data_IF_126883930469
#
_entry.id   IF_126883930469
#
_cell.length_a   1.000
_cell.length_b   1.000
_cell.length_c   1.000
_cell.angle_alpha   90.00
_cell.angle_beta   90.00
_cell.angle_gamma   90.00
#
_symmetry.space_group_name_H-M   'P 1'
#
loop_
_entity.id
_entity.type
_entity.pdbx_description
1 polymer ?
#
# COMPACT_ATOMS: atom_id res chain seq x y z
N UNK A 1 9.96 26.79 27.95
CA UNK A 1 8.82 25.88 29.45
C UNK A 1 8.23 25.24 27.61
N UNK A 2 8.89 24.12 27.83
CA UNK A 2 8.70 22.94 26.37
C UNK A 2 7.57 22.16 26.95
N UNK A 3 6.63 22.26 26.48
CA UNK A 3 5.62 21.32 26.40
C UNK A 3 5.64 20.38 25.06
N UNK A 4 6.45 19.07 25.58
CA UNK A 4 6.26 18.28 24.71
C UNK A 4 4.86 17.42 24.73
N UNK A 5 4.09 16.99 23.56
CA UNK A 5 2.78 16.35 23.90
C UNK A 5 3.93 14.86 23.93
N UNK A 6 3.26 14.35 25.08
CA UNK A 6 3.57 13.12 25.09
C UNK A 6 2.53 11.85 24.75
N UNK A 7 3.31 10.70 24.19
CA UNK A 7 2.59 9.75 22.96
C UNK A 7 1.00 9.32 23.83
N UNK A 8 1.08 9.48 25.23
CA UNK A 8 0.15 8.86 25.75
C UNK A 8 -0.84 9.95 26.54
N UNK A 9 -0.12 11.04 26.61
CA UNK A 9 -1.71 12.56 26.02
C UNK A 9 -2.62 12.42 24.90
N UNK A 10 -1.61 12.09 23.71
CA UNK A 10 -2.76 12.28 22.29
C UNK A 10 -3.21 11.34 21.94
N UNK A 11 -2.93 9.55 22.81
CA UNK A 11 -4.22 8.87 22.81
C UNK A 11 -5.54 8.56 23.85
N UNK A 12 -5.33 9.57 25.11
CA UNK A 12 -6.13 9.88 26.38
C UNK A 12 -7.23 10.37 26.26
N UNK A 13 -6.69 11.93 24.93
CA UNK A 13 -7.57 12.55 24.38
C UNK A 13 -8.62 12.37 23.63
N UNK A 14 -8.96 11.34 23.14
CA UNK A 14 -9.20 10.54 21.89
C UNK A 14 -10.90 9.40 23.26
N UNK A 15 -10.72 9.43 24.30
CA UNK A 15 -11.56 8.38 25.16
C UNK A 15 -11.90 8.74 25.81
N UNK A 16 -12.14 9.66 26.73
CA UNK A 16 -13.21 9.97 27.76
C UNK A 16 -13.25 11.34 27.39
N UNK A 17 -14.54 11.21 27.18
CA UNK A 17 -16.01 12.65 26.90
C UNK A 17 -17.23 11.48 27.19
N UNK A 18 -17.35 11.34 28.42
CA UNK A 18 -18.53 10.50 29.54
C UNK A 18 -19.12 11.99 30.13
N UNK A 19 -20.23 13.05 28.62
CA UNK A 19 -20.66 13.37 29.50
C UNK A 19 -21.74 12.97 30.18
N UNK A 20 -22.24 12.78 31.06
CA UNK A 20 -23.58 12.54 31.70
C UNK A 20 -24.65 13.55 31.46
N UNK A 21 -25.12 13.46 30.71
CA UNK A 21 -26.58 13.61 30.48
C UNK A 21 -27.59 13.07 31.09
N UNK A 22 -28.34 14.07 31.99
CA UNK A 22 -29.40 13.00 32.81
C UNK A 22 -30.59 12.86 32.09
N UNK A 23 -31.03 11.51 31.82
CA UNK A 23 -32.71 11.36 31.35
C UNK A 23 -33.47 12.36 31.84
N UNK A 24 -33.62 13.54 31.05
CA UNK A 24 -35.07 14.12 30.47
C UNK A 24 -35.88 13.43 29.85
N UNK A 25 -37.10 12.48 30.42
CA UNK A 25 -38.09 11.57 29.36
C UNK A 25 -38.74 13.11 28.45
N UNK A 26 -38.33 13.26 27.29
CA UNK A 26 -38.80 14.12 26.69
C UNK A 26 -38.98 13.23 24.88
N UNK A 27 -39.91 13.24 24.95
CA UNK A 27 -41.09 12.71 23.37
C UNK A 27 -40.14 11.52 22.32
N UNK A 28 -40.72 11.09 21.56
CA UNK A 28 -40.45 10.44 20.96
C UNK A 28 -40.25 10.36 19.23
N UNK A 29 -39.91 12.02 18.97
CA UNK A 29 -39.90 12.53 17.79
C UNK A 29 -38.47 12.56 17.50
N UNK A 30 -37.33 12.49 18.42
CA UNK A 30 -35.81 13.25 18.12
C UNK A 30 -35.30 11.68 18.09
N UNK A 31 -35.54 10.21 18.61
CA UNK A 31 -35.47 9.46 18.27
C UNK A 31 -35.41 8.86 16.56
N UNK A 32 -36.71 8.66 16.46
CA UNK A 32 -36.58 8.96 14.97
C UNK A 32 -36.15 9.47 13.93
N UNK A 33 -36.10 11.37 14.36
CA UNK A 33 -35.75 11.83 12.99
C UNK A 33 -34.19 11.79 13.31
N UNK A 34 -33.36 11.19 14.26
CA UNK A 34 -32.17 10.48 14.11
C UNK A 34 -32.11 9.16 13.08
N UNK A 35 -32.98 8.37 13.52
CA UNK A 35 -33.01 7.20 12.49
C UNK A 35 -33.27 7.41 11.09
N UNK A 36 -34.03 8.62 11.01
CA UNK A 36 -34.38 8.56 9.56
C UNK A 36 -32.91 9.42 8.90
N UNK A 37 -32.12 10.16 9.57
CA UNK A 37 -31.43 10.94 8.98
C UNK A 37 -30.14 10.30 9.01
N UNK A 38 -30.09 8.98 9.55
CA UNK A 38 -28.72 8.11 9.61
C UNK A 38 -29.49 7.31 8.33
N UNK A 39 -30.64 7.04 7.98
CA UNK A 39 -30.67 6.53 6.76
C UNK A 39 -30.65 7.22 5.42
N UNK A 40 -30.72 8.04 5.82
CA UNK A 40 -30.96 9.48 4.41
C UNK A 40 -29.09 9.24 4.13
N UNK A 41 -28.08 9.07 4.86
CA UNK A 41 -26.89 9.62 4.56
C UNK A 41 -26.46 11.01 4.68
N UNK A 42 -25.08 11.13 4.32
CA UNK A 42 -24.33 12.37 4.16
C UNK A 42 -25.22 13.32 3.42
N UNK A 43 -25.42 14.45 3.06
CA UNK A 43 -25.87 15.56 2.36
C UNK A 43 -24.85 16.17 1.64
N UNK A 44 -23.78 15.04 0.84
CA UNK A 44 -23.19 15.49 -0.26
C UNK A 44 -23.60 15.81 -1.34
N UNK A 45 -22.91 16.16 -2.34
CA UNK A 45 -22.97 16.33 -3.94
C UNK A 45 -23.13 15.29 -4.91
N UNK A 46 -22.34 14.22 -4.06
CA UNK A 46 -21.40 13.44 -4.57
C UNK A 46 -22.83 12.11 -4.54
N UNK A 47 -22.48 10.99 -4.97
CA UNK A 47 -23.29 9.84 -4.79
C UNK A 47 -23.46 9.29 -3.06
N UNK A 48 -24.57 8.37 -2.52
CA UNK A 48 -24.65 8.34 -1.84
C UNK A 48 -25.51 6.94 -1.90
N UNK A 49 -24.84 5.35 -2.14
CA UNK A 49 -25.26 4.30 -2.16
C UNK A 49 -25.55 3.91 -0.86
N UNK A 50 -26.66 2.98 -0.63
CA UNK A 50 -27.28 2.32 0.69
C UNK A 50 -27.34 0.74 0.24
N UNK A 51 -27.05 0.27 1.90
CA UNK A 51 -27.18 -1.18 1.44
C UNK A 51 -28.52 -1.47 0.88
N UNK A 52 -28.91 -2.10 0.12
CA UNK A 52 -29.96 -2.94 -0.83
C UNK A 52 -30.37 -1.87 -2.20
N UNK A 53 -29.54 -0.76 -2.22
CA UNK A 53 -29.93 -0.35 -3.77
C UNK A 53 -29.11 -0.80 -4.74
N UNK A 54 -29.61 -0.68 -5.65
CA UNK A 54 -28.49 -0.88 -7.25
C UNK A 54 -27.43 -0.69 -6.74
N UNK A 55 -26.10 -1.50 -7.55
CA UNK A 55 -25.23 -0.99 -7.43
C UNK A 55 -24.29 -1.38 -5.99
N UNK A 56 -24.86 -1.35 -5.00
CA UNK A 56 -24.47 -1.65 -3.54
C UNK A 56 -23.73 -2.56 -2.99
N UNK A 57 -23.68 -3.60 -3.90
CA UNK A 57 -22.51 -5.10 -3.88
C UNK A 57 -21.08 -4.60 -4.53
N UNK A 58 -21.47 -3.87 -5.60
CA UNK A 58 -20.24 -3.26 -6.28
C UNK A 58 -19.29 -2.67 -5.75
N UNK A 59 -20.12 -1.50 -5.26
CA UNK A 59 -19.78 -0.33 -4.18
C UNK A 59 -19.11 -0.72 -2.83
N UNK A 60 -19.57 -1.15 -2.28
CA UNK A 60 -19.27 -2.33 -0.79
C UNK A 60 -18.01 -2.71 -1.10
N UNK A 61 -17.69 -3.44 -2.18
CA UNK A 61 -16.37 -4.48 -1.91
C UNK A 61 -15.50 -3.79 -2.51
N UNK A 62 -14.22 -4.34 -1.57
CA UNK A 62 -13.04 -4.26 -1.47
C UNK A 62 -11.82 -5.08 -2.81
N UNK A 63 -10.57 -4.69 -2.76
CA UNK A 63 -9.92 -5.26 -3.98
C UNK A 63 -9.87 -7.38 -3.36
N UNK A 64 -9.50 -7.25 -2.19
CA UNK A 64 -9.15 -8.77 -1.49
C UNK A 64 -10.95 -9.00 -1.11
N UNK A 65 -11.00 -10.58 -1.77
CA UNK A 65 -12.62 -10.92 -1.66
C UNK A 65 -12.84 -11.34 -0.37
N UNK A 66 -12.03 -11.81 0.61
CA UNK A 66 -12.32 -11.88 1.78
C UNK A 66 -12.88 -11.17 3.05
N UNK A 67 -12.90 -10.19 2.23
CA UNK A 67 -13.93 -9.06 3.15
C UNK A 67 -14.98 -9.02 2.51
N UNK A 68 -16.11 -9.14 1.60
CA UNK A 68 -16.85 -9.10 1.05
C UNK A 68 -18.20 -9.38 1.87
N UNK A 69 -18.00 -10.00 2.66
CA UNK A 69 -18.80 -10.40 3.95
C UNK A 69 -19.00 -9.24 5.07
N UNK A 70 -18.00 -8.31 4.48
CA UNK A 70 -17.60 -6.64 5.80
C UNK A 70 -18.48 -5.90 4.94
N UNK A 71 -19.79 -5.43 5.63
CA UNK A 71 -20.74 -4.71 4.69
C UNK A 71 -21.19 -3.79 5.17
N UNK A 72 -20.57 -2.04 4.99
CA UNK A 72 -21.28 -1.18 5.28
C UNK A 72 -22.61 -0.86 5.19
N UNK A 73 -23.01 0.12 6.19
CA UNK A 73 -24.67 0.65 5.64
C UNK A 73 -24.83 1.39 4.37
N UNK A 74 -23.47 2.08 4.17
CA UNK A 74 -23.80 3.41 2.88
C UNK A 74 -22.42 3.21 2.50
N UNK A 75 -22.13 3.53 1.54
CA UNK A 75 -20.91 4.41 0.64
C UNK A 75 -21.29 5.41 0.15
N UNK A 76 -20.21 6.32 0.55
CA UNK A 76 -20.59 7.81 -0.10
C UNK A 76 -19.40 8.33 -0.85
N UNK A 77 -19.56 8.56 -2.32
CA UNK A 77 -18.74 8.99 -3.14
C UNK A 77 -18.48 10.11 -3.30
N UNK A 78 -17.78 11.44 -2.59
CA UNK A 78 -17.77 12.42 -2.45
C UNK A 78 -16.95 12.64 -4.00
N UNK A 79 -17.30 14.13 -4.52
CA UNK A 79 -16.96 15.21 -5.50
C UNK A 79 -15.46 15.79 -5.40
N UNK A 80 -15.51 16.45 -4.29
CA UNK A 80 -14.21 17.23 -3.66
C UNK A 80 -14.07 16.78 -2.39
N UNK A 81 -13.21 17.77 -1.64
CA UNK A 81 -12.70 18.43 -0.16
C UNK A 81 -13.92 18.69 0.43
N UNK A 82 -14.91 19.64 0.18
CA UNK A 82 -16.24 19.93 0.80
C UNK A 82 -17.02 19.31 0.82
N UNK A 83 -17.12 17.97 0.21
CA UNK A 83 -18.16 16.80 0.18
C UNK A 83 -17.47 15.47 1.89
N UNK A 84 -16.26 15.59 1.03
CA UNK A 84 -15.25 15.00 2.08
C UNK A 84 -15.97 15.17 3.50
N UNK A 85 -15.67 16.96 3.93
CA UNK A 85 -16.18 17.68 5.21
C UNK A 85 -17.33 17.42 5.75
N UNK A 86 -18.45 17.46 4.95
CA UNK A 86 -19.81 17.24 4.96
C UNK A 86 -19.93 15.73 5.44
N UNK A 87 -19.53 14.97 4.78
CA UNK A 87 -19.42 13.45 5.09
C UNK A 87 -18.77 13.51 6.25
N UNK A 88 -17.87 13.81 6.67
CA UNK A 88 -17.22 13.62 8.20
C UNK A 88 -17.86 14.38 9.89
N UNK A 89 -18.16 15.35 8.98
CA UNK A 89 -18.90 16.30 10.31
C UNK A 89 -20.31 15.86 10.39
N UNK A 90 -20.92 14.70 9.17
CA UNK A 90 -22.10 14.24 9.48
C UNK A 90 -22.17 12.76 10.26
N UNK A 91 -21.13 12.33 9.95
CA UNK A 91 -20.50 10.78 10.60
C UNK A 91 -20.49 10.84 12.28
N UNK A 92 -19.84 12.19 12.61
CA UNK A 92 -19.54 12.74 13.79
C UNK A 92 -20.94 13.13 14.45
N UNK A 93 -21.87 13.76 13.64
CA UNK A 93 -23.10 14.05 14.50
C UNK A 93 -24.16 12.73 14.58
N UNK A 94 -23.81 12.30 14.14
CA UNK A 94 -25.17 11.44 14.04
C UNK A 94 -24.32 9.99 14.42
N UNK A 95 -23.38 9.80 15.39
CA UNK A 95 -22.51 8.71 15.77
C UNK A 95 -22.26 7.43 14.36
N UNK A 96 -22.05 7.93 13.14
CA UNK A 96 -21.88 6.74 12.44
C UNK A 96 -20.26 6.85 11.98
N UNK A 97 -19.74 5.52 12.23
CA UNK A 97 -18.83 4.93 11.73
C UNK A 97 -18.17 5.05 10.72
N UNK A 98 -16.66 6.20 10.55
CA UNK A 98 -16.47 5.92 8.89
C UNK A 98 -15.04 5.25 8.64
N UNK A 99 -14.49 4.58 7.09
CA UNK A 99 -13.69 4.42 6.79
C UNK A 99 -13.33 4.96 5.18
N UNK A 100 -12.37 5.50 5.28
CA UNK A 100 -12.01 6.04 3.91
C UNK A 100 -11.26 5.00 2.97
N UNK A 101 -11.17 4.77 2.30
CA UNK A 101 -11.21 4.46 1.00
C UNK A 101 -10.71 4.71 -0.36
N UNK A 102 -9.47 4.90 -0.77
CA UNK A 102 -8.65 4.96 -2.00
C UNK A 102 -8.96 3.81 -3.43
N UNK A 103 -7.94 2.96 -2.79
CA UNK A 103 -7.73 2.17 -4.17
C UNK A 103 -8.55 0.87 -3.73
N UNK A 104 -9.15 0.55 -2.23
CA UNK A 104 -9.22 -0.77 -1.33
C UNK A 104 -8.20 -2.20 -1.58
N UNK A 105 -7.09 -1.51 -1.47
CA UNK A 105 -6.02 -2.73 -1.97
C UNK A 105 -5.37 -3.39 -0.31
N UNK A 106 -6.10 -2.36 0.70
CA UNK A 106 -5.68 -2.99 2.43
C UNK A 106 -5.90 -4.60 2.78
N UNK A 107 -4.56 -5.45 2.79
CA UNK A 107 -4.52 -6.44 3.23
C UNK A 107 -5.18 -7.17 4.34
N UNK A 108 -5.17 -6.17 5.38
CA UNK A 108 -6.12 -6.17 6.67
C UNK A 108 -7.87 -5.80 6.44
N UNK A 109 -8.51 -5.29 5.16
CA UNK A 109 -9.47 -5.14 5.32
C UNK A 109 -9.85 -3.58 5.67
N UNK A 110 -8.48 -2.66 6.07
CA UNK A 110 -8.75 -1.25 6.76
C UNK A 110 -9.39 -0.39 5.69
N UNK A 111 -9.97 -0.71 4.52
CA UNK A 111 -10.90 -0.13 3.43
C UNK A 111 -12.35 -0.33 3.82
N UNK A 112 -12.70 -0.76 4.54
CA UNK A 112 -13.91 -1.42 4.74
C UNK A 112 -14.78 -1.40 6.17
N UNK A 113 -15.81 -1.85 6.65
CA UNK A 113 -16.50 -1.87 8.10
C UNK A 113 -17.80 -2.26 7.97
N UNK A 114 -18.49 -3.43 9.05
CA UNK A 114 -19.58 -3.95 8.90
C UNK A 114 -20.41 -2.51 10.09
N UNK A 115 -21.19 -2.22 9.22
CA UNK A 115 -21.91 -1.34 9.34
C UNK A 115 -21.37 -0.09 9.17
N UNK A 116 -21.76 1.47 9.35
CA UNK A 116 -21.96 2.81 9.68
C UNK A 116 -21.04 3.22 7.73
N UNK A 117 -20.52 3.75 7.62
CA UNK A 117 -19.86 4.60 5.84
C UNK A 117 -18.48 4.06 5.73
N UNK A 118 -18.25 3.68 4.68
CA UNK A 118 -17.47 4.00 3.60
C UNK A 118 -17.61 5.00 2.69
N UNK A 119 -16.45 6.22 2.83
CA UNK A 119 -15.98 7.17 1.98
C UNK A 119 -15.47 7.09 1.19
N UNK A 120 -15.70 6.63 -0.04
CA UNK A 120 -14.70 6.55 -1.44
C UNK A 120 -14.66 7.35 -2.25
N UNK A 121 -13.25 7.79 -2.30
CA UNK A 121 -12.12 8.58 -2.77
C UNK A 121 -12.28 8.43 -4.52
N UNK A 122 -13.06 8.07 -4.98
CA UNK A 122 -12.64 7.41 -6.42
C UNK A 122 -12.90 8.71 -7.14
N UNK A 123 -13.35 9.84 -6.69
CA UNK A 123 -13.51 10.56 -7.65
C UNK A 123 -12.54 11.95 -7.59
N UNK A 124 -11.94 11.96 -6.35
CA UNK A 124 -10.92 13.00 -6.19
C UNK A 124 -9.50 12.01 -6.97
N UNK A 125 -9.46 12.79 -8.17
CA UNK A 125 -8.20 11.85 -9.13
C UNK A 125 -8.03 13.08 -9.83
N UNK A 126 -8.02 13.93 -9.53
CA UNK A 126 -7.35 15.15 -10.56
C UNK A 126 -5.35 15.26 -10.10
N UNK A 127 -4.99 14.99 -11.38
CA UNK A 127 -3.25 14.85 -11.50
C UNK A 127 -2.67 16.14 -12.12
N UNK A 128 -2.32 17.16 -11.54
CA UNK A 128 -1.83 18.61 -11.85
C UNK A 128 -0.41 18.22 -11.74
N UNK A 129 0.93 18.44 -12.68
CA UNK A 129 2.05 18.27 -12.83
C UNK A 129 2.79 19.73 -13.29
N UNK A 130 3.85 20.31 -12.38
CA UNK A 130 4.63 21.21 -12.51
C UNK A 130 6.26 21.10 -12.57
N UNK A 131 6.32 20.76 -13.69
CA UNK A 131 7.73 20.07 -14.23
C UNK A 131 8.88 21.00 -14.33
N UNK A 132 8.37 22.18 -13.94
CA UNK A 132 9.94 23.45 -13.66
C UNK A 132 9.92 23.18 -12.17
N UNK A 133 9.18 22.76 -11.18
CA UNK A 133 9.37 22.83 -9.99
C UNK A 133 9.72 21.71 -9.60
N UNK A 134 9.32 20.49 -10.27
CA UNK A 134 9.26 18.98 -10.25
C UNK A 134 8.46 18.33 -9.06
N UNK A 135 7.42 19.22 -9.31
CA UNK A 135 6.31 18.47 -8.31
C UNK A 135 4.63 18.14 -8.73
N UNK A 136 4.37 17.42 -8.06
CA UNK A 136 2.95 16.55 -8.52
C UNK A 136 1.17 17.13 -7.65
N UNK A 137 0.47 17.30 -7.98
CA UNK A 137 -0.44 17.64 -6.59
C UNK A 137 -1.80 16.44 -7.41
N UNK A 138 -2.02 15.14 -6.62
CA UNK A 138 -2.39 14.42 -7.11
C UNK A 138 -3.36 13.83 -6.28
N UNK A 139 -4.90 13.88 -6.52
CA UNK A 139 -6.06 13.49 -5.39
C UNK A 139 -6.22 12.67 -4.77
N UNK A 140 -6.19 12.02 -3.75
CA UNK A 140 -6.38 11.02 -3.09
C UNK A 140 -7.04 9.73 -3.43
N UNK A 141 -7.99 9.70 -4.59
CA UNK A 141 -8.49 8.67 -5.02
C UNK A 141 -8.19 7.97 -6.51
N UNK A 142 -6.96 8.79 -6.61
CA UNK A 142 -6.04 8.57 -8.21
C UNK A 142 -5.32 6.75 -7.51
N UNK A 143 -5.51 5.74 -8.69
CA UNK A 143 -4.76 4.56 -8.37
C UNK A 143 -3.11 4.96 -9.38
N UNK A 144 -2.80 4.18 -8.87
CA UNK A 144 -0.71 4.42 -9.10
C UNK A 144 -1.10 4.15 -10.52
N UNK A 145 -1.80 2.90 -12.13
CA UNK A 145 -1.22 3.31 -13.02
C UNK A 145 -1.75 4.35 -13.73
N UNK A 146 -2.74 5.65 -13.12
CA UNK A 146 -3.27 6.65 -13.59
C UNK A 146 -1.94 7.24 -12.83
N UNK A 147 -1.23 7.62 -12.35
CA UNK A 147 -0.04 8.20 -11.52
C UNK A 147 1.09 7.95 -12.58
N UNK A 148 1.30 7.22 -12.71
CA UNK A 148 2.36 6.57 -14.00
C UNK A 148 2.14 6.77 -15.18
N UNK A 149 1.55 6.66 -15.58
CA UNK A 149 0.98 7.26 -17.29
C UNK A 149 1.21 8.93 -16.92
N UNK A 150 0.47 9.48 -16.25
CA UNK A 150 0.23 10.83 -16.51
C UNK A 150 1.97 11.71 -15.96
N UNK A 151 2.40 10.63 -15.25
CA UNK A 151 4.53 11.13 -14.89
C UNK A 151 4.63 10.89 -15.83
N UNK A 152 4.89 9.65 -16.64
CA UNK A 152 5.73 9.37 -17.52
C UNK A 152 5.70 9.92 -18.77
N UNK A 153 4.57 10.10 -19.31
CA UNK A 153 3.79 11.39 -19.93
C UNK A 153 4.82 12.68 -20.18
N UNK A 154 5.43 12.92 -18.75
CA UNK A 154 6.37 13.84 -18.98
C UNK A 154 7.96 13.82 -18.41
N UNK A 155 8.28 12.48 -18.82
CA UNK A 155 9.48 11.81 -18.18
C UNK A 155 10.06 11.82 -17.01
N UNK A 156 8.71 11.78 -16.22
CA UNK A 156 9.03 12.10 -14.68
C UNK A 156 8.53 10.79 -14.12
N UNK A 157 8.48 10.22 -12.70
CA UNK A 157 8.00 9.45 -11.91
C UNK A 157 8.29 9.88 -10.38
N UNK A 158 7.32 9.15 -9.96
CA UNK A 158 7.43 8.41 -8.12
C UNK A 158 7.38 7.15 -7.76
N UNK A 159 8.50 7.19 -6.63
CA UNK A 159 8.53 5.90 -6.07
C UNK A 159 7.49 5.41 -5.31
N UNK A 160 6.61 4.58 -6.35
CA UNK A 160 5.28 3.76 -5.52
C UNK A 160 5.37 2.68 -5.98
N UNK A 161 4.66 1.50 -5.78
CA UNK A 161 4.51 0.08 -5.92
C UNK A 161 3.88 -0.25 -7.24
N UNK A 162 4.02 -1.28 -7.71
CA UNK A 162 3.16 -2.12 -8.88
C UNK A 162 1.97 -2.13 -9.23
N UNK A 163 1.49 -2.84 -8.03
CA UNK A 163 0.21 -3.32 -8.20
C UNK A 163 -0.70 -1.62 -9.47
N UNK A 164 -1.50 -2.08 -10.27
CA UNK A 164 -1.99 -0.86 -10.91
C UNK A 164 -3.07 0.00 -10.05
N UNK A 165 -4.19 -0.49 -9.46
CA UNK A 165 -5.10 -0.13 -9.26
C UNK A 165 -5.51 0.15 -7.88
N UNK A 166 -3.89 0.05 -7.25
CA UNK A 166 -3.62 0.86 -5.60
C UNK A 166 -3.75 1.78 -5.77
N UNK A 167 -4.48 2.53 -4.27
CA UNK A 167 -4.76 4.21 -4.63
C UNK A 167 -3.90 4.41 -3.84
N UNK A 168 -3.61 5.74 -4.45
CA UNK A 168 -1.98 6.42 -3.89
C UNK A 168 -2.47 6.70 -2.28
N UNK A 169 -3.62 7.07 -1.86
CA UNK A 169 -3.58 7.83 -0.32
C UNK A 169 -2.72 6.73 0.73
N UNK A 170 -3.88 5.53 0.51
CA UNK A 170 -3.44 4.59 1.12
C UNK A 170 -1.97 4.07 1.31
N UNK A 171 -1.39 3.73 0.27
CA UNK A 171 -0.13 3.49 0.02
C UNK A 171 1.07 4.59 0.69
N UNK A 172 0.98 6.06 0.29
CA UNK A 172 1.64 6.88 0.59
C UNK A 172 1.72 7.02 2.22
N UNK A 173 0.25 7.05 2.83
CA UNK A 173 0.36 6.89 4.38
C UNK A 173 1.04 6.02 4.97
N UNK A 174 0.60 4.70 4.57
CA UNK A 174 1.75 3.45 5.17
C UNK A 174 3.10 3.38 4.82
N UNK A 175 3.87 4.47 3.89
CA UNK A 175 4.85 4.50 3.51
C UNK A 175 5.37 4.41 2.15
N UNK A 176 4.63 3.60 1.53
CA UNK A 176 4.83 3.26 -0.21
C UNK A 176 6.11 2.62 -0.49
N UNK A 177 6.56 1.52 -0.56
CA UNK A 177 7.75 0.53 -0.89
C UNK A 177 7.17 0.58 -2.44
N UNK A 178 8.47 0.69 -3.08
CA UNK A 178 8.23 0.46 -5.02
C UNK A 178 9.44 0.45 -5.54
N UNK A 179 9.48 0.53 -6.84
CA UNK A 179 10.29 -0.16 -8.04
C UNK A 179 11.82 0.93 -7.92
N UNK A 180 11.08 2.23 -7.91
CA UNK A 180 11.91 3.11 -7.81
C UNK A 180 12.40 3.83 -6.27
N UNK A 181 12.22 3.05 -5.24
CA UNK A 181 12.40 3.24 -3.58
C UNK A 181 13.59 3.38 -3.27
N UNK A 182 14.81 2.43 -3.78
CA UNK A 182 16.13 2.53 -3.01
C UNK A 182 16.87 3.77 -4.11
N UNK A 183 16.38 4.23 -5.63
CA UNK A 183 16.59 5.41 -5.92
C UNK A 183 16.01 6.84 -5.44
N UNK A 184 14.97 6.51 -4.62
CA UNK A 184 13.91 7.95 -4.60
C UNK A 184 13.47 8.07 -3.32
N UNK A 185 13.50 7.03 -2.54
CA UNK A 185 12.85 6.66 -1.01
C UNK A 185 11.73 6.34 -0.73
N UNK A 186 10.82 6.03 0.05
CA UNK A 186 9.35 5.51 -0.18
C UNK A 186 8.55 6.46 -0.97
N UNK A 187 7.73 6.61 -1.20
CA UNK A 187 6.35 7.37 -1.22
C UNK A 187 6.29 8.56 -0.60
N UNK A 188 6.00 8.33 0.73
CA UNK A 188 6.11 8.55 1.85
C UNK A 188 6.95 10.08 2.07
N UNK A 189 8.65 9.48 1.72
CA UNK A 189 9.52 10.87 1.67
C UNK A 189 9.48 11.50 0.62
N UNK A 190 8.61 11.00 -0.36
CA UNK A 190 8.02 12.45 -1.45
C UNK A 190 6.81 13.48 -0.82
N UNK A 191 6.31 13.15 -0.15
CA UNK A 191 5.14 13.74 0.26
C UNK A 191 5.50 15.41 0.58
N UNK A 192 5.57 16.60 -0.02
CA UNK A 192 5.67 18.25 0.55
C UNK A 192 4.41 18.45 1.17
N UNK A 193 3.51 18.10 0.98
CA UNK A 193 2.36 18.51 1.31
C UNK A 193 1.03 17.37 1.31
N UNK A 194 0.29 17.83 2.62
CA UNK A 194 -1.13 16.86 2.43
C UNK A 194 -2.12 17.64 2.49
N UNK A 195 -3.33 17.27 2.08
CA UNK A 195 -4.80 18.51 2.55
C UNK A 195 -5.91 17.23 2.96
N UNK A 196 -5.51 16.86 4.17
CA UNK A 196 -6.69 16.58 5.32
C UNK A 196 -7.84 17.08 5.45
N UNK A 197 -9.18 15.86 6.41
CA UNK A 197 -10.32 16.28 6.89
C UNK A 197 -10.07 15.78 7.94
N UNK A 198 -9.72 16.60 9.52
CA UNK A 198 -9.44 15.63 10.64
C UNK A 198 -11.25 15.38 11.42
N UNK A 199 -10.53 14.51 12.43
CA UNK A 199 -12.31 14.43 13.21
C UNK A 199 -12.84 15.51 13.27
N UNK A 200 -12.77 16.62 13.49
CA UNK A 200 -13.30 17.79 13.92
C UNK A 200 -14.19 18.49 12.76
N UNK A 201 -13.85 17.70 11.27
CA UNK A 201 -14.57 18.09 10.19
C UNK A 201 -14.15 19.02 9.65
N UNK A 202 -12.42 19.86 9.77
CA UNK A 202 -11.60 20.78 9.78
C UNK A 202 -11.13 20.42 8.21
N UNK A 203 -10.91 21.05 7.12
CA UNK A 203 -10.05 20.78 5.82
C UNK A 203 -8.45 21.58 6.76
N UNK A 204 -7.16 21.24 6.90
CA UNK A 204 -5.60 21.40 7.01
C UNK A 204 -5.12 20.67 6.15
N UNK A 205 -4.26 21.94 6.12
CA UNK A 205 -2.90 21.14 5.12
C UNK A 205 -1.84 21.14 6.09
N UNK A 206 -1.53 20.01 6.04
CA UNK A 206 0.24 19.55 6.49
C UNK A 206 1.54 19.42 5.60
N UNK A 207 1.93 20.30 5.93
CA UNK A 207 3.65 20.40 5.40
C UNK A 207 4.84 20.53 6.37
N UNK A 208 5.98 20.96 5.92
CA UNK A 208 7.02 21.38 7.02
C UNK A 208 6.98 22.19 7.87
N UNK A 209 6.25 23.44 7.07
CA UNK A 209 5.98 24.44 8.28
C UNK A 209 4.27 24.82 8.88
N UNK A 210 3.52 24.10 8.22
CA UNK A 210 2.22 23.95 8.84
C UNK A 210 1.54 22.54 8.96
N UNK A 211 0.98 22.31 10.50
CA UNK A 211 0.98 21.24 11.17
C UNK A 211 2.33 20.23 11.09
N UNK A 212 3.47 20.93 11.09
CA UNK A 212 4.28 19.40 11.00
C UNK A 212 4.43 17.97 11.62
N UNK A 213 3.63 18.33 12.85
CA UNK A 213 3.58 17.13 13.47
C UNK A 213 2.42 16.12 12.95
N UNK A 214 1.51 16.35 12.51
CA UNK A 214 0.28 15.80 11.52
C UNK A 214 1.21 16.19 10.02
N UNK A 215 2.13 16.11 9.31
CA UNK A 215 2.99 16.49 8.58
C UNK A 215 3.97 14.89 8.58
N UNK A 216 4.40 14.69 10.03
CA UNK A 216 5.05 13.20 10.36
C UNK A 216 4.32 12.77 10.21
N UNK A 217 3.23 12.68 10.55
CA UNK A 217 2.21 11.70 11.16
C UNK A 217 1.89 10.78 10.07
N UNK A 218 1.31 11.88 9.06
CA UNK A 218 1.31 11.00 7.72
C UNK A 218 2.07 10.63 6.61
N UNK A 219 3.06 10.78 6.94
CA UNK A 219 4.52 10.27 6.59
C UNK A 219 4.84 8.78 6.66
N UNK A 220 3.84 8.04 6.83
CA UNK A 220 4.25 6.28 6.78
C UNK A 220 3.04 5.79 8.52
N UNK A 221 2.42 6.63 9.25
CA UNK A 221 2.00 6.54 10.28
C UNK A 221 0.20 6.01 9.82
N UNK A 222 0.19 5.36 8.77
CA UNK A 222 -0.96 4.46 7.97
C UNK A 222 -2.14 5.63 7.77
N UNK A 223 -2.50 4.74 6.83
CA UNK A 223 -4.12 5.25 6.40
C UNK A 223 -5.01 5.26 7.56
N UNK A 224 -6.09 6.83 7.47
CA UNK A 224 -7.14 7.04 8.58
C UNK A 224 -7.31 6.95 9.61
N UNK A 225 -6.18 7.24 10.45
CA UNK A 225 -6.01 7.21 11.82
C UNK A 225 -5.91 8.64 12.11
N UNK A 226 -5.20 9.57 11.41
CA UNK A 226 -5.43 10.91 11.26
C UNK A 226 -6.74 12.29 10.97
N UNK A 227 -7.37 11.46 9.91
CA UNK A 227 -8.38 11.94 9.41
C UNK A 227 -8.31 11.21 8.34
N UNK A 228 -9.28 12.14 6.98
CA UNK A 228 -9.76 11.81 5.72
C UNK A 228 -8.67 12.68 4.83
N UNK A 229 -7.29 11.73 3.88
CA UNK A 229 -6.54 12.78 2.91
C UNK A 229 -7.35 13.30 1.72
N UNK A 230 -7.39 14.29 1.11
CA UNK A 230 -8.26 14.43 0.19
C UNK A 230 -7.46 14.74 -1.44
N UNK A 231 -6.08 14.75 -0.72
CA UNK A 231 -4.41 14.68 -2.10
C UNK A 231 -3.11 15.21 -1.42
N UNK A 232 -2.55 14.70 -2.56
CA UNK A 232 -1.50 15.74 -1.87
C UNK A 232 -0.24 16.79 -2.82
N UNK A 233 0.63 16.87 -2.17
CA UNK A 233 1.86 17.33 -3.10
C UNK A 233 2.81 16.55 -2.93
N UNK A 234 3.48 16.26 -4.04
CA UNK A 234 4.91 15.04 -4.25
C UNK A 234 5.74 15.80 -4.75
N UNK A 235 6.99 15.64 -4.49
CA UNK A 235 8.33 15.29 -5.07
C UNK A 235 8.13 14.45 -6.29
N UNK A 236 8.84 14.90 -7.46
CA UNK A 236 8.39 13.87 -8.67
C UNK A 236 9.87 13.81 -9.02
N UNK A 237 10.27 12.65 -9.78
CA UNK A 237 11.69 12.64 -10.19
C UNK A 237 12.16 12.50 -11.54
N UNK A 238 12.85 12.94 -12.61
CA UNK A 238 12.67 12.60 -13.90
C UNK A 238 13.28 10.86 -13.83
N UNK A 239 12.71 10.62 -15.10
CA UNK A 239 13.32 8.94 -15.37
C UNK A 239 13.98 9.29 -16.63
N UNK A 240 15.26 7.98 -16.78
CA UNK A 240 15.25 7.53 -18.01
C UNK A 240 14.07 7.44 -19.10
N UNK A 241 14.39 7.41 -20.27
CA UNK A 241 13.07 7.46 -21.71
C UNK A 241 13.61 5.69 -21.39
N UNK A 242 14.37 5.03 -21.30
CA UNK A 242 14.30 3.45 -21.29
C UNK A 242 15.17 2.96 -20.11
N UNK A 243 14.53 2.00 -19.51
CA UNK A 243 15.19 1.11 -18.46
C UNK A 243 15.26 -0.48 -18.76
N UNK A 244 16.22 -1.22 -17.97
CA UNK A 244 16.05 -2.75 -18.09
C UNK A 244 15.69 -3.05 -17.14
N UNK A 245 14.56 -4.09 -17.08
CA UNK A 245 13.54 -5.35 -16.66
C UNK A 245 14.77 -6.55 -16.84
N UNK A 246 14.71 -7.25 -15.83
CA UNK A 246 15.89 -8.53 -15.83
C UNK A 246 15.16 -9.31 -15.03
N UNK A 247 15.34 -10.49 -14.92
CA UNK A 247 14.72 -11.95 -14.27
C UNK A 247 15.92 -13.13 -14.29
N UNK A 248 16.47 -13.22 -12.69
CA UNK A 248 17.59 -14.46 -12.71
C UNK A 248 16.87 -15.83 -12.18
N UNK A 249 17.10 -16.31 -12.70
CA UNK A 249 16.07 -18.07 -12.18
C UNK A 249 16.99 -18.70 -12.13
N UNK A 250 17.20 -19.85 -10.73
CA UNK A 250 17.87 -21.15 -10.82
C UNK A 250 17.03 -21.93 -10.61
N UNK A 251 17.49 -23.35 -10.87
CA UNK A 251 16.93 -24.86 -10.29
C UNK A 251 16.45 -24.46 -8.96
N UNK A 252 15.22 -25.02 -8.28
CA UNK A 252 14.82 -25.17 -7.18
C UNK A 252 16.35 -25.80 -6.01
N UNK A 253 16.81 -27.03 -6.07
CA UNK A 253 18.05 -26.84 -5.40
C UNK A 253 18.71 -25.94 -5.25
N UNK A 254 18.78 -24.60 -5.71
CA UNK A 254 19.68 -23.92 -5.13
C UNK A 254 19.37 -22.18 -4.52
N UNK A 255 17.80 -22.84 -4.15
CA UNK A 255 16.52 -21.91 -3.53
C UNK A 255 17.21 -21.06 -2.52
N UNK A 256 18.32 -21.74 -1.64
CA UNK A 256 18.84 -21.45 -0.23
C UNK A 256 20.21 -20.57 -0.58
N UNK A 257 21.17 -21.05 -1.57
CA UNK A 257 22.15 -20.05 -2.09
C UNK A 257 22.10 -19.34 -2.99
N UNK A 258 21.14 -19.19 -3.67
CA UNK A 258 20.49 -17.86 -4.35
C UNK A 258 19.65 -17.36 -3.43
N UNK A 259 19.15 -17.29 -2.18
CA UNK A 259 18.99 -16.32 -1.60
C UNK A 259 19.78 -15.70 -1.03
N UNK A 260 20.98 -16.57 -0.63
CA UNK A 260 21.98 -15.96 0.08
C UNK A 260 23.14 -15.16 -0.61
N UNK A 261 22.86 -14.88 -1.88
CA UNK A 261 23.62 -14.51 -2.59
C UNK A 261 22.69 -13.08 -2.81
N UNK A 262 21.63 -13.13 -2.82
CA UNK A 262 20.39 -11.93 -3.16
C UNK A 262 20.65 -10.82 -2.25
N UNK A 263 20.66 -11.29 -0.87
CA UNK A 263 20.42 -10.79 0.48
C UNK A 263 21.89 -9.90 0.91
N UNK A 264 22.75 -10.50 0.31
CA UNK A 264 24.29 -9.98 0.24
C UNK A 264 24.47 -9.00 -1.01
N UNK A 265 23.67 -9.19 -2.18
CA UNK A 265 23.78 -8.18 -3.21
C UNK A 265 22.92 -7.29 -3.12
N UNK A 266 21.52 -7.25 -3.00
CA UNK A 266 20.32 -6.56 -3.17
C UNK A 266 20.38 -5.39 -2.62
N UNK A 267 20.55 -5.25 -1.45
CA UNK A 267 20.51 -4.44 -0.12
C UNK A 267 21.80 -3.38 -0.54
N UNK A 268 22.50 -3.92 -0.96
CA UNK A 268 24.14 -3.26 -1.28
C UNK A 268 24.32 -2.96 -3.04
N UNK A 269 23.92 -3.13 -3.38
CA UNK A 269 23.36 -3.09 -5.03
C UNK A 269 23.15 -1.54 -5.11
N UNK A 270 23.82 -0.63 -6.54
CA UNK A 270 23.19 0.34 -6.69
C UNK A 270 22.28 0.88 -6.67
N UNK A 271 21.66 2.44 -6.19
CA UNK A 271 20.55 2.06 -5.83
C UNK A 271 19.60 2.53 -6.81
N UNK A 272 20.13 2.68 -8.60
CA UNK A 272 19.20 2.57 -9.20
C UNK A 272 18.83 1.18 -9.63
N UNK A 273 18.95 0.15 -9.11
CA UNK A 273 18.63 -1.37 -9.19
C UNK A 273 17.38 -1.18 -8.00
N UNK A 274 17.05 -2.09 -8.36
CA UNK A 274 15.43 -2.67 -7.16
C UNK A 274 14.93 -3.84 -7.69
N UNK A 275 14.91 -4.85 -6.77
CA UNK A 275 14.98 -6.36 -7.01
C UNK A 275 13.92 -6.88 -5.64
N UNK A 276 13.14 -7.62 -6.49
CA UNK A 276 12.40 -8.81 -5.24
C UNK A 276 12.36 -10.17 -5.50
N UNK A 277 12.93 -10.52 -4.57
CA UNK A 277 13.33 -12.12 -4.61
C UNK A 277 11.93 -12.74 -4.32
N UNK A 278 11.73 -14.29 -5.43
CA UNK A 278 10.79 -14.78 -4.87
C UNK A 278 10.89 -16.39 -4.80
N UNK A 279 10.34 -16.85 -3.15
CA UNK A 279 9.96 -18.35 -3.41
C UNK A 279 8.24 -18.56 -3.73
N UNK A 280 7.87 -19.38 -4.92
CA UNK A 280 6.94 -19.72 -5.14
C UNK A 280 6.17 -20.68 -5.57
N UNK A 281 5.40 -21.25 -4.96
CA UNK A 281 4.36 -22.42 -4.75
C UNK A 281 2.89 -22.49 -5.61
N UNK A 282 3.05 -22.88 -6.49
CA UNK A 282 1.59 -22.59 -7.37
C UNK A 282 1.81 -23.89 -8.79
N UNK A 283 0.93 -24.16 -8.99
CA UNK A 283 0.96 -25.42 -9.89
C UNK A 283 1.10 -27.19 -9.94
N UNK A 284 1.84 -26.94 -8.27
CA UNK A 284 2.37 -28.19 -8.31
C UNK A 284 3.62 -28.14 -7.72
N UNK A 285 4.43 -27.06 -8.31
CA UNK A 285 5.89 -26.84 -8.56
C UNK A 285 5.87 -25.84 -7.60
N UNK A 286 8.05 -25.92 -7.07
CA UNK A 286 7.94 -24.85 -6.54
C UNK A 286 9.17 -23.74 -7.74
N UNK A 287 9.13 -22.58 -7.23
CA UNK A 287 10.05 -21.49 -8.46
C UNK A 287 10.98 -20.51 -7.09
N UNK A 288 12.39 -20.61 -8.19
CA UNK A 288 13.30 -19.24 -6.73
C UNK A 288 13.60 -18.61 -7.99
N UNK A 289 13.01 -17.28 -7.80
CA UNK A 289 14.04 -16.29 -8.93
C UNK A 289 14.17 -14.88 -8.25
N UNK A 290 14.50 -14.10 -9.00
CA UNK A 290 15.05 -12.41 -9.06
C UNK A 290 14.37 -11.83 -10.14
N UNK A 291 13.36 -11.34 -9.69
CA UNK A 291 12.89 -10.11 -10.50
C UNK A 291 13.39 -8.75 -10.49
N UNK A 292 14.12 -7.54 -11.03
CA UNK A 292 14.20 -6.03 -11.32
C UNK A 292 14.09 -5.74 -12.12
N UNK A 293 14.21 -4.15 -12.02
CA UNK A 293 14.52 -2.82 -12.37
C UNK A 293 15.63 -2.41 -12.15
N UNK A 294 16.50 -1.73 -13.55
CA UNK A 294 17.45 -1.00 -13.47
C UNK A 294 17.64 0.18 -13.91
N UNK A 295 17.54 1.37 -13.72
CA UNK A 295 17.83 2.90 -14.89
C UNK A 295 18.83 2.99 -14.68
N UNK A 296 18.83 2.51 -15.82
CA UNK A 296 20.27 2.53 -17.37
C UNK A 296 19.73 1.42 -17.65
N UNK A 297 20.80 0.99 -19.31
CA UNK A 297 20.46 -0.14 -19.77
C UNK A 297 20.90 -1.00 -19.66
N UNK A 298 19.91 -2.33 -20.57
CA UNK A 298 20.43 -3.55 -19.90
C UNK A 298 21.28 -3.86 -20.55
N UNK A 299 22.54 -3.07 -21.28
CA UNK A 299 23.99 -3.79 -21.37
C UNK A 299 25.00 -3.85 -20.08
N UNK A 300 24.88 -3.19 -19.06
CA UNK A 300 24.91 -2.44 -18.11
C UNK A 300 25.14 -4.05 -16.74
N UNK A 301 24.06 -4.91 -16.95
CA UNK A 301 23.20 -5.94 -16.14
C UNK A 301 24.28 -7.09 -16.02
N UNK A 302 25.28 -7.45 -17.15
CA UNK A 302 25.91 -8.50 -17.34
C UNK A 302 27.03 -8.42 -15.86
N UNK A 303 27.57 -7.21 -15.31
CA UNK A 303 28.91 -6.85 -14.87
C UNK A 303 27.70 -6.88 -13.38
N UNK A 304 26.49 -6.20 -13.65
CA UNK A 304 25.73 -5.51 -12.24
C UNK A 304 24.98 -6.74 -11.36
N UNK A 305 24.78 -8.20 -12.04
CA UNK A 305 23.96 -9.53 -11.76
C UNK A 305 25.13 -10.55 -11.53
N UNK A 306 26.59 -10.42 -12.07
CA UNK A 306 27.65 -11.29 -11.44
C UNK A 306 27.90 -11.85 -10.10
N UNK A 307 27.31 -11.62 -9.10
CA UNK A 307 26.96 -12.20 -7.51
C UNK A 307 26.02 -13.15 -7.41
N UNK A 308 24.51 -12.81 -8.74
CA UNK A 308 23.92 -13.70 -8.72
C UNK A 308 23.52 -14.76 -10.08
N UNK A 309 24.27 -14.27 -10.46
CA UNK A 309 25.29 -15.94 -11.65
C UNK A 309 25.96 -16.41 -11.03
N UNK A 310 27.18 -16.01 -10.39
CA UNK A 310 27.52 -17.13 -9.61
C UNK A 310 27.29 -18.24 -8.78
N UNK A 311 25.88 -18.15 -8.99
CA UNK A 311 25.16 -19.31 -8.23
C UNK A 311 25.18 -20.56 -9.18
N UNK A 312 25.00 -21.44 -8.92
CA UNK A 312 25.28 -22.36 -10.33
C UNK A 312 23.78 -22.65 -10.84
N UNK A 313 23.60 -22.57 -12.27
CA UNK A 313 22.17 -23.18 -13.05
C UNK A 313 21.85 -21.62 -13.24
N UNK A 314 22.10 -20.41 -12.76
CA UNK A 314 21.48 -19.32 -13.18
C UNK A 314 21.43 -19.09 -14.14
N UNK A 315 19.99 -18.62 -14.70
CA UNK A 315 19.26 -18.29 -16.10
C UNK A 315 19.24 -16.66 -16.22
N UNK A 316 19.51 -16.01 -16.93
CA UNK A 316 18.95 -14.60 -16.86
C UNK A 316 18.35 -14.07 -18.00
N UNK A 317 17.34 -13.58 -18.12
CA UNK A 317 16.36 -12.93 -18.84
C UNK A 317 16.53 -11.32 -18.73
N UNK A 318 16.58 -10.41 -20.16
CA UNK A 318 17.14 -9.07 -19.97
C UNK A 318 16.60 -7.94 -20.92
N UNK A 319 15.93 -7.13 -20.39
CA UNK A 319 15.79 -6.02 -21.60
C UNK A 319 15.38 -4.74 -21.50
N UNK A 320 15.50 -3.98 -22.24
CA UNK A 320 15.01 -2.57 -22.46
C UNK A 320 13.83 -2.49 -22.69
N UNK A 321 12.95 -1.75 -21.50
CA UNK A 321 11.82 -1.14 -22.06
C UNK A 321 11.62 0.08 -21.80
N UNK A 322 10.41 1.14 -22.56
CA UNK A 322 10.34 2.39 -22.16
C UNK A 322 9.48 2.18 -20.69
N UNK A 323 9.69 3.65 -20.15
CA UNK A 323 9.67 3.69 -18.37
C UNK A 323 8.22 3.00 -18.54
N UNK A 324 7.13 3.53 -18.86
CA UNK A 324 5.90 3.50 -18.87
C UNK A 324 5.39 2.01 -18.88
N UNK A 325 6.19 1.22 -19.95
CA UNK A 325 5.98 -0.01 -20.40
C UNK A 325 6.69 -0.89 -19.36
N UNK A 326 7.68 -0.52 -18.49
CA UNK A 326 8.01 -0.88 -17.50
C UNK A 326 7.27 -1.70 -16.42
N UNK A 327 6.57 -0.39 -16.35
CA UNK A 327 5.82 -0.08 -15.57
C UNK A 327 4.31 -0.84 -15.44
N UNK A 328 3.65 -1.09 -16.91
CA UNK A 328 2.91 -1.89 -17.34
C UNK A 328 3.48 -3.21 -17.63
N UNK A 329 4.46 -3.93 -17.26
CA UNK A 329 5.27 -5.62 -17.14
C UNK A 329 4.39 -5.55 -15.13
N UNK A 330 5.28 -4.82 -14.69
CA UNK A 330 5.11 -4.36 -13.54
C UNK A 330 3.75 -5.00 -12.70
N UNK A 331 2.89 -4.34 -13.62
CA UNK A 331 1.15 -4.45 -13.18
C UNK A 331 0.66 -5.46 -13.59
N UNK A 332 1.04 -6.45 -14.39
CA UNK A 332 0.50 -7.75 -15.34
C UNK A 332 -0.60 -7.14 -16.45
N UNK A 333 0.23 -6.04 -17.01
CA UNK A 333 -0.80 -5.13 -17.82
C UNK A 333 -0.54 -5.12 -19.07
N UNK A 334 0.92 -5.77 -19.56
CA UNK A 334 1.90 -5.35 -20.88
C UNK A 334 1.22 -5.66 -22.12
N UNK A 335 -0.23 -6.06 -21.72
CA UNK A 335 -1.12 -6.73 -23.31
C UNK A 335 -2.06 -6.40 -23.05
N UNK A 336 -2.76 -5.48 -22.23
CA UNK A 336 -3.66 -4.93 -22.48
C UNK A 336 -3.73 -3.07 -22.05
N UNK A 337 -4.55 -2.62 -22.80
CA UNK A 337 -5.00 -1.20 -22.75
C UNK A 337 -5.13 -0.79 -21.11
N UNK A 338 -3.95 0.47 -21.21
CA UNK A 338 -4.28 1.24 -19.46
C UNK A 338 -5.59 1.74 -19.06
N UNK A 339 -6.75 1.32 -19.73
CA UNK A 339 -8.20 1.43 -19.34
C UNK A 339 -8.64 0.04 -18.69
N UNK A 340 -8.01 -0.83 -19.13
CA UNK A 340 -8.53 -2.18 -18.92
C UNK A 340 -7.94 -2.18 -17.56
N UNK A 341 -6.62 -2.07 -17.52
CA UNK A 341 -5.22 -2.10 -16.39
C UNK A 341 -6.07 -1.42 -15.05
N UNK A 342 -7.28 -1.77 -14.85
CA UNK A 342 -7.80 -1.25 -13.81
C UNK A 342 -8.76 -2.41 -12.43
N UNK A 343 -9.07 -2.58 -11.38
CA UNK A 343 -10.04 -3.65 -10.93
C UNK A 343 -11.10 -3.40 -11.43
N UNK A 344 -11.56 -4.64 -12.11
CA UNK A 344 -13.29 -4.40 -12.46
C UNK A 344 -14.28 -3.78 -11.60
N UNK A 345 -14.54 -2.60 -11.84
CA UNK A 345 -15.47 -2.08 -10.85
C UNK A 345 -15.06 -0.78 -10.45
N UNK A 346 -14.30 -0.64 -10.33
CA UNK A 346 -13.28 0.99 -9.84
C UNK A 346 -13.25 1.58 -11.15
N UNK A 347 -13.00 1.56 -12.02
CA UNK A 347 -13.63 2.40 -13.42
C UNK A 347 -13.73 2.01 -14.59
N UNK A 348 -14.73 2.98 -15.08
CA UNK A 348 -14.90 2.60 -16.21
C UNK A 348 -13.86 1.58 -17.34
N UNK A 349 -14.25 0.49 -18.18
CA UNK A 349 -13.58 -0.46 -18.69
C UNK A 349 -12.25 -1.53 -18.11
N UNK A 350 -12.49 -1.05 -16.58
CA UNK A 350 -11.60 -1.91 -16.27
C UNK A 350 -11.33 -3.16 -16.06
N UNK A 351 -10.87 -3.94 -16.55
CA UNK A 351 -10.83 -6.00 -16.63
C UNK A 351 -10.13 -6.61 -15.56
N UNK A 352 -9.26 -5.98 -14.48
CA UNK A 352 -8.49 -6.73 -14.10
C UNK A 352 -9.30 -7.23 -12.93
N UNK A 353 -9.08 -9.07 -12.74
CA UNK A 353 -10.30 -9.44 -11.29
C UNK A 353 -9.56 -8.97 -10.13
N UNK A 354 -10.55 -9.06 -9.10
CA UNK A 354 -10.24 -8.99 -7.48
C UNK A 354 -9.84 -10.12 -7.37
N UNK A 355 -9.26 -10.52 -5.99
CA UNK A 355 -8.35 -11.82 -5.54
C UNK A 355 -8.65 -11.69 -3.90
N UNK A 356 -8.60 -13.00 -4.13
CA UNK A 356 -8.84 -13.28 -2.30
C UNK A 356 -7.49 -13.82 -2.20
N UNK A 357 -6.71 -13.38 -1.01
CA UNK A 357 -5.19 -13.83 -0.30
C UNK A 357 -5.71 -13.17 1.21
N UNK A 358 -4.46 -14.39 2.13
CA UNK A 358 -4.18 -13.90 3.12
C UNK A 358 -2.23 -13.50 3.09
N UNK A 359 -2.39 -12.51 4.20
CA UNK A 359 -0.78 -12.24 4.11
C UNK A 359 -0.35 -11.42 5.47
N UNK A 360 0.82 -12.18 5.47
CA UNK A 360 1.86 -11.46 7.01
C UNK A 360 3.07 -10.78 6.11
N UNK A 361 3.67 -10.03 7.14
CA UNK A 361 4.76 -9.04 6.43
C UNK A 361 6.33 -9.26 8.00
N UNK A 362 6.97 -9.44 7.42
CA UNK A 362 8.12 -9.36 8.30
C UNK A 362 9.43 -8.12 8.17
N UNK A 363 10.20 -7.28 9.09
CA UNK A 363 11.79 -6.46 8.55
C UNK A 363 12.80 -7.46 8.85
N UNK A 364 13.53 -8.01 7.89
CA UNK A 364 14.78 -8.23 8.11
C UNK A 364 16.18 -7.04 8.35
N UNK A 365 16.86 -7.33 9.60
CA UNK A 365 17.96 -6.09 10.04
C UNK A 365 19.23 -6.49 9.55
N UNK A 366 19.44 -8.09 9.58
CA UNK A 366 20.29 -8.56 9.60
C UNK A 366 20.83 -10.28 8.80
N UNK A 367 21.57 -10.12 7.67
CA UNK A 367 21.22 -11.44 6.71
C UNK A 367 20.37 -12.90 7.42
N UNK A 368 19.99 -12.98 6.71
CA UNK A 368 19.68 -14.70 7.09
C UNK A 368 20.48 -15.58 7.66
N UNK A 369 20.82 -16.51 8.28
CA UNK A 369 21.39 -17.37 8.50
C UNK A 369 21.37 -18.61 7.78
N UNK A 370 21.38 -19.44 8.05
CA UNK A 370 21.51 -20.95 6.39
C UNK A 370 19.93 -21.71 7.14
N UNK A 371 20.13 -21.99 8.60
CA UNK A 371 18.93 -22.36 8.78
C UNK A 371 17.92 -21.72 8.38
N UNK A 372 17.87 -20.30 8.77
CA UNK A 372 16.46 -19.42 8.37
C UNK A 372 16.35 -19.26 6.74
N UNK A 373 17.40 -19.25 6.01
CA UNK A 373 17.19 -19.33 4.64
C UNK A 373 15.87 -21.07 4.23
N UNK A 374 16.97 -22.05 4.70
CA UNK A 374 16.00 -23.46 4.47
C UNK A 374 15.22 -23.43 5.13
N UNK A 375 14.55 -23.00 6.24
CA UNK A 375 13.14 -22.97 6.49
C UNK A 375 12.14 -22.58 5.70
N UNK A 376 12.66 -21.46 4.96
CA UNK A 376 11.57 -20.32 3.91
C UNK A 376 11.38 -21.19 2.56
N UNK A 377 12.52 -22.43 2.16
CA UNK A 377 12.56 -22.97 1.37
C UNK A 377 11.62 -24.04 1.89
N UNK A 378 11.69 -25.10 2.71
CA UNK A 378 11.08 -26.02 3.01
C UNK A 378 9.74 -25.40 3.66
N UNK A 379 9.31 -24.49 4.00
CA UNK A 379 7.81 -23.27 3.93
C UNK A 379 7.31 -23.31 2.54
N UNK A 380 8.46 -22.67 1.56
CA UNK A 380 7.25 -23.05 0.09
C UNK A 380 7.40 -24.36 -0.05
N UNK A 381 8.02 -25.43 -0.13
CA UNK A 381 7.32 -26.30 -0.30
C UNK A 381 6.37 -27.26 0.46
N UNK A 382 6.39 -26.95 1.51
CA UNK A 382 5.21 -27.01 2.36
C UNK A 382 3.59 -26.47 2.02
N UNK A 383 4.44 -25.25 1.18
CA UNK A 383 2.48 -24.75 0.89
C UNK A 383 2.51 -25.52 -0.59
N UNK A 384 2.68 -26.38 -1.57
CA UNK A 384 2.56 -27.04 -2.14
C UNK A 384 1.37 -27.99 -1.48
N UNK A 385 1.60 -28.53 -0.45
CA UNK A 385 0.51 -29.62 0.28
C UNK A 385 -1.03 -29.15 0.97
N UNK A 386 -0.98 -27.89 0.42
CA UNK A 386 -2.02 -26.72 1.05
C UNK A 386 -2.98 -26.31 -0.48
N UNK A 387 -4.35 -26.51 -0.73
CA UNK A 387 -5.16 -25.78 -1.60
C UNK A 387 -4.64 -24.44 -1.81
N UNK A 388 -4.99 -24.34 -3.14
CA UNK A 388 -3.96 -23.12 -3.53
C UNK A 388 -3.18 -23.20 -4.16
N UNK A 389 -2.16 -21.48 -4.13
CA UNK A 389 -0.88 -21.55 -4.64
C UNK A 389 -0.61 -20.37 -3.12
N UNK A 390 1.17 -20.30 -3.22
CA UNK A 390 1.40 -18.69 -2.43
C UNK A 390 2.88 -18.58 -2.75
N UNK A 391 3.20 -17.20 -2.02
CA UNK A 391 4.31 -17.04 -2.21
C UNK A 391 5.48 -16.57 -1.17
N UNK A 392 6.65 -16.15 -1.18
CA UNK A 392 7.69 -15.80 0.32
C UNK A 392 8.15 -14.78 -0.89
N UNK A 393 8.12 -13.35 -1.00
CA UNK A 393 8.68 -12.45 -1.60
C UNK A 393 8.86 -11.40 -0.40
N UNK A 394 10.56 -10.72 -1.29
CA UNK A 394 11.52 -10.12 -0.36
C UNK A 394 12.15 -9.00 -1.00
N UNK A 395 11.46 -7.67 -0.95
CA UNK A 395 11.44 -7.14 -1.19
C UNK A 395 12.67 -6.05 -0.53
N UNK A 396 13.30 -5.58 -1.79
CA UNK A 396 14.88 -5.21 -1.63
C UNK A 396 14.64 -3.64 -0.90
N UNK A 397 15.14 -3.38 0.59
CA UNK A 397 15.53 -1.81 0.87
C UNK A 397 16.73 -1.44 0.66
N UNK A 398 17.39 -0.63 1.41
CA UNK A 398 18.61 0.00 1.38
C UNK A 398 18.47 1.68 0.43
N UNK A 399 19.51 2.13 -0.14
CA UNK A 399 19.76 3.16 -0.72
C UNK A 399 19.06 4.14 0.10
N UNK A 400 18.30 4.86 -1.00
CA UNK A 400 17.85 6.08 -0.70
C UNK A 400 16.75 5.93 0.81
N UNK A 401 15.96 5.10 0.62
CA UNK A 401 14.80 4.36 1.97
C UNK A 401 15.32 4.06 3.01
N UNK A 402 16.83 3.34 3.08
CA UNK A 402 17.75 4.10 4.38
C UNK A 402 18.56 4.98 4.97
N UNK A 403 18.79 5.98 4.19
CA UNK A 403 19.53 7.30 4.00
C UNK A 403 18.59 8.43 4.96
N UNK A 404 16.71 7.56 5.27
CA UNK A 404 15.99 8.52 6.04
C UNK A 404 16.04 8.15 7.47
N UNK A 405 16.17 9.04 8.37
CA UNK A 405 16.56 8.52 10.18
C UNK A 405 15.42 7.91 10.39
N UNK A 406 15.22 7.01 11.16
CA UNK A 406 13.75 6.24 11.81
C UNK A 406 12.77 7.42 12.49
N UNK A 407 13.21 8.28 12.99
CA UNK A 407 12.48 9.53 13.84
C UNK A 407 12.12 10.62 12.81
N UNK A 408 12.65 10.36 11.52
CA UNK A 408 12.30 11.45 10.43
C UNK A 408 11.23 11.85 9.99
N UNK A 409 9.95 10.24 10.51
CA UNK A 409 8.82 9.90 9.33
C UNK A 409 8.16 9.15 10.28
N UNK A 410 6.71 8.99 10.32
CA UNK A 410 6.16 8.25 11.49
C UNK A 410 7.11 6.77 10.94
N UNK A 411 7.00 6.23 9.40
CA UNK A 411 7.62 5.61 8.81
C UNK A 411 8.80 5.10 9.66
N UNK A 412 9.29 3.96 10.44
CA UNK A 412 10.36 3.53 11.66
C UNK A 412 11.63 2.62 10.57
N UNK A 413 10.99 2.09 10.24
CA UNK A 413 11.41 0.90 9.66
C UNK A 413 12.79 1.19 8.51
N UNK A 414 13.89 1.87 9.00
CA UNK A 414 14.60 2.33 8.13
C UNK A 414 16.15 1.69 8.26
N UNK A 415 16.52 0.62 8.99
CA UNK A 415 17.71 0.34 9.42
C UNK A 415 17.73 -1.20 9.23
N UNK A 416 16.57 -1.69 8.01
CA UNK A 416 16.43 -3.04 7.18
C UNK A 416 17.08 -3.26 6.20
N UNK A 417 17.30 -4.58 5.24
CA UNK A 417 18.26 -5.19 4.43
C UNK A 417 16.53 -5.25 3.26
N UNK A 418 15.16 -5.57 3.61
CA UNK A 418 14.60 -6.32 3.35
C UNK A 418 13.43 -6.75 3.76
N UNK A 419 12.07 -6.37 3.25
CA UNK A 419 10.92 -6.79 4.10
C UNK A 419 10.76 -8.32 3.34
N UNK A 420 9.80 -8.74 4.33
CA UNK A 420 9.46 -9.94 3.73
C UNK A 420 7.76 -10.12 3.82
N UNK A 421 7.65 -10.98 2.65
CA UNK A 421 5.97 -10.82 2.58
C UNK A 421 5.53 -12.84 2.34
N UNK A 422 4.76 -12.90 2.99
CA UNK A 422 4.18 -14.56 2.82
C UNK A 422 2.56 -14.38 2.69
N UNK A 423 2.47 -14.84 1.45
CA UNK A 423 1.28 -14.91 0.67
C UNK A 423 0.82 -15.91 0.23
N UNK A 424 -0.44 -16.41 0.29
CA UNK A 424 -1.40 -17.68 0.22
C UNK A 424 -2.93 -17.43 0.11
N UNK A 425 -2.91 -17.56 -1.21
CA UNK A 425 -4.15 -17.68 -2.69
C UNK A 425 -4.69 -18.98 -1.87
N UNK A 426 -6.63 -18.90 -2.11
CA UNK A 426 -7.22 -20.21 -2.04
C UNK A 426 -7.14 -20.49 -0.47
N UNK A 427 -6.49 -20.17 0.63
CA UNK A 427 -6.58 -20.46 2.00
C UNK A 427 -5.23 -20.67 2.15
N UNK A 428 -4.60 -21.32 4.04
CA UNK A 428 -3.66 -21.47 4.36
C UNK A 428 -3.06 -20.75 5.33
N UNK A 429 -4.14 -19.92 5.77
CA UNK A 429 -3.89 -19.15 7.39
C UNK A 429 -3.03 -19.95 8.18
N UNK A 430 -3.24 -21.23 8.61
CA UNK A 430 -1.99 -21.56 9.58
C UNK A 430 -0.34 -22.31 8.71
N UNK A 431 -0.38 -22.11 7.24
CA UNK A 431 0.65 -21.79 6.82
C UNK A 431 1.14 -20.62 6.61
N UNK A 432 0.62 -19.60 6.68
CA UNK A 432 1.27 -17.96 7.14
C UNK A 432 1.72 -17.99 8.49
N UNK A 433 0.88 -18.29 9.87
CA UNK A 433 0.91 -18.09 11.05
C UNK A 433 2.46 -19.25 11.32
N UNK A 434 2.23 -20.31 10.99
CA UNK A 434 3.72 -21.29 11.18
C UNK A 434 5.13 -20.61 10.40
N UNK A 435 4.79 -20.38 9.29
CA UNK A 435 6.13 -19.73 8.35
C UNK A 435 6.36 -17.97 9.36
N UNK A 436 5.68 -17.22 9.79
CA UNK A 436 5.98 -16.01 10.18
C UNK A 436 6.48 -16.77 11.89
N UNK A 437 6.10 -17.30 12.50
CA UNK A 437 6.65 -17.91 14.07
C UNK A 437 7.80 -18.43 13.94
N UNK A 438 8.31 -19.33 13.16
CA UNK A 438 9.58 -20.21 12.43
C UNK A 438 10.58 -19.23 11.93
N UNK A 439 9.90 -17.82 11.44
CA UNK A 439 11.33 -16.48 11.63
C UNK A 439 11.19 -15.76 12.35
N UNK A 440 10.10 -16.02 13.25
CA UNK A 440 10.32 -15.41 14.48
C UNK A 440 11.79 -14.43 15.28
N UNK A 441 12.39 -15.54 15.24
CA UNK A 441 13.57 -15.15 15.84
C UNK A 441 15.02 -14.41 14.66
N UNK A 442 14.94 -14.11 13.56
CA UNK A 442 15.30 -14.02 12.76
C UNK A 442 14.41 -12.83 11.85
N UNK A 443 13.33 -11.35 12.52
CA UNK A 443 12.99 -10.43 12.01
C UNK A 443 13.46 -9.50 13.83
N UNK A 444 12.98 -8.22 12.66
CA UNK A 444 12.92 -7.54 14.03
C UNK A 444 11.79 -7.11 14.47
N UNK A 445 10.36 -8.56 14.52
CA UNK A 445 8.89 -7.96 14.98
C UNK A 445 8.20 -6.58 13.90
N UNK A 446 8.72 -5.84 13.77
CA UNK A 446 8.18 -5.21 12.64
C UNK A 446 7.39 -5.72 11.42
N UNK A 447 6.22 -4.80 11.04
CA UNK A 447 5.59 -5.54 9.88
C UNK A 447 5.05 -4.30 9.09
N UNK A 448 5.01 -4.59 7.49
CA UNK A 448 4.55 -3.39 6.65
C UNK A 448 2.80 -3.34 6.98
N UNK A 449 2.89 -2.01 6.90
CA UNK A 449 1.19 -1.54 7.41
C UNK A 449 0.08 -1.94 6.64
N UNK A 450 0.35 -2.26 5.68
CA UNK A 450 -0.58 -3.04 4.87
C UNK A 450 -0.93 -4.60 5.14
N UNK A 451 -0.03 -5.19 5.31
CA UNK A 451 0.28 -6.53 5.97
C UNK A 451 0.15 -6.86 7.61
N UNK A 452 -0.96 -6.07 8.36
CA UNK A 452 -0.44 -6.37 10.22
C UNK A 452 -0.55 -7.68 10.44
N UNK A 453 0.02 -8.33 11.20
CA UNK A 453 -0.17 -9.86 12.24
C UNK A 453 -1.07 -9.28 12.67
N UNK A 454 -2.74 -9.83 12.18
CA UNK A 454 -3.79 -10.31 13.57
C UNK A 454 -3.09 -10.96 14.45
N UNK A 455 -3.31 -10.61 15.71
CA UNK A 455 -2.29 -11.50 17.15
C UNK A 455 -3.10 -13.10 17.38
#
# INVERSE_FOLDING_TARGET
MDGAIDRRGFLAGAGAGAIGVSLGIGSGTGGAARAAARASGPPIRGQVIRRGASGFSQAAHVYNELYDGVLPNLVARPLDAADVRTAVQWGVAHGVPLRARSGGHSYAGYSTLSGGMVLDLRNLRGISIDTRKRTATIGAGSQLIDVYSALAARGLTIPAGSCPSVGIAGHALGGGMGLAGRQFGLTADNILSARIVTADGLLRTADKNTNPDLYWALRGGGGGNFGVVTGFTFRVHPVPRTVAGFTVSWPWSQAADALAAWQAWGPHARSQITSIFHLSASGGVTTVNVSGQYFGPASDLGGLLAPLTAVGGARVSAGNFGYLQAQLMWAGCSSISLTACHTQGTRPGGTLARDSFQAKSDYVAKPLPAAARQALVAAAEQRLTITGHGAILFDCYGGAINRVKPAATAFVHRNVLFCVQYLSYGGGAPWLTSTAAKMRPYVTGGAYFTTPIPG
#
